data_IF_986841328800
#
_entry.id   IF_986841328800
#
_cell.length_a   1.000
_cell.length_b   1.000
_cell.length_c   1.000
_cell.angle_alpha   90.00
_cell.angle_beta   90.00
_cell.angle_gamma   90.00
#
_symmetry.space_group_name_H-M   'P 1'
#
loop_
_entity.id
_entity.type
_entity.pdbx_description
1 polymer ?
#
# COMPACT_ATOMS: atom_id res chain seq x y z
N UNK A 1 -44.58 22.25 -50.78
CA UNK A 1 -45.53 22.26 -49.45
C UNK A 1 -44.30 21.73 -47.90
N UNK A 2 -44.56 22.88 -47.33
CA UNK A 2 -43.79 22.60 -45.96
C UNK A 2 -44.47 21.88 -45.00
N UNK A 3 -43.83 20.96 -44.66
CA UNK A 3 -44.45 20.15 -43.32
C UNK A 3 -43.24 19.47 -42.47
N UNK A 4 -42.65 20.72 -41.41
CA UNK A 4 -41.57 21.06 -40.44
C UNK A 4 -41.24 19.52 -40.12
N UNK A 5 -39.63 19.52 -40.75
CA UNK A 5 -39.06 18.25 -39.88
C UNK A 5 -39.18 18.79 -38.47
N UNK A 6 -39.60 17.64 -37.93
CA UNK A 6 -40.03 17.33 -36.41
C UNK A 6 -39.17 18.04 -35.64
N UNK A 7 -38.36 18.90 -35.06
CA UNK A 7 -37.28 19.19 -33.93
C UNK A 7 -37.75 18.47 -32.96
N UNK A 8 -38.23 16.98 -32.73
CA UNK A 8 -38.35 16.79 -31.57
C UNK A 8 -37.78 15.13 -31.02
N UNK A 9 -37.05 14.55 -32.53
CA UNK A 9 -36.41 13.67 -32.76
C UNK A 9 -34.61 13.90 -31.92
N UNK A 10 -34.39 15.16 -32.37
CA UNK A 10 -33.10 15.58 -31.84
C UNK A 10 -33.06 15.73 -29.94
N UNK A 11 -34.06 15.66 -29.39
CA UNK A 11 -34.12 16.04 -28.02
C UNK A 11 -33.26 14.42 -27.05
N UNK A 12 -34.57 13.59 -27.91
CA UNK A 12 -34.03 12.06 -27.26
C UNK A 12 -32.69 11.63 -27.46
N UNK A 13 -31.81 11.96 -28.25
CA UNK A 13 -30.18 11.79 -28.25
C UNK A 13 -29.53 12.49 -27.34
N UNK A 14 -29.80 13.68 -26.87
CA UNK A 14 -29.37 14.63 -25.91
C UNK A 14 -29.20 14.15 -24.65
N UNK A 15 -30.02 12.86 -24.14
CA UNK A 15 -30.35 12.31 -22.58
C UNK A 15 -29.34 11.02 -22.14
N UNK A 16 -28.51 11.04 -23.40
CA UNK A 16 -27.43 10.13 -23.20
C UNK A 16 -26.41 10.89 -22.88
N UNK A 17 -26.29 11.76 -22.29
CA UNK A 17 -24.87 12.92 -21.54
C UNK A 17 -24.99 11.96 -19.82
N UNK A 18 -23.67 11.94 -19.83
CA UNK A 18 -22.48 11.52 -19.12
C UNK A 18 -23.20 10.40 -18.19
N UNK A 19 -23.44 9.31 -18.39
CA UNK A 19 -22.86 8.17 -17.88
C UNK A 19 -21.34 8.39 -17.87
N UNK A 20 -20.99 9.72 -17.33
CA UNK A 20 -19.13 9.26 -16.79
C UNK A 20 -19.16 8.10 -15.80
N UNK A 21 -18.97 7.24 -16.67
CA UNK A 21 -17.87 6.07 -15.69
C UNK A 21 -17.08 6.57 -15.10
N UNK A 22 -17.80 6.94 -13.25
CA UNK A 22 -17.08 7.09 -12.26
C UNK A 22 -16.12 5.68 -12.88
N UNK A 23 -14.86 5.61 -12.84
CA UNK A 23 -13.66 4.61 -12.89
C UNK A 23 -13.36 5.23 -11.54
N UNK A 24 -14.38 4.68 -10.72
CA UNK A 24 -13.83 4.18 -9.45
C UNK A 24 -12.81 3.80 -9.27
N UNK A 25 -11.35 4.03 -9.14
CA UNK A 25 -9.90 3.63 -9.36
C UNK A 25 -10.07 2.76 -8.29
N UNK A 26 -10.36 1.69 -8.26
CA UNK A 26 -10.15 0.50 -7.80
C UNK A 26 -9.42 -0.77 -8.84
N UNK A 27 -8.03 -0.72 -8.27
CA UNK A 27 -7.15 -1.90 -8.65
C UNK A 27 -6.36 -1.45 -9.18
N UNK A 28 -5.04 -1.25 -8.68
CA UNK A 28 -3.46 -1.22 -8.79
C UNK A 28 -2.64 -0.04 -8.37
N UNK A 29 -3.10 1.10 -9.44
CA UNK A 29 -2.24 2.16 -8.39
C UNK A 29 -2.15 2.87 -7.18
N UNK A 30 -1.52 2.80 -6.79
CA UNK A 30 -1.44 3.18 -5.28
C UNK A 30 -0.16 4.04 -5.09
N UNK A 31 0.19 4.83 -6.16
CA UNK A 31 1.29 5.55 -5.93
C UNK A 31 1.07 6.69 -5.53
N UNK A 32 -0.51 7.10 -5.46
CA UNK A 32 -0.56 8.37 -4.91
C UNK A 32 -0.60 8.80 -3.34
N UNK A 33 -0.70 7.26 -2.62
CA UNK A 33 -0.60 7.04 -1.62
C UNK A 33 0.86 7.09 -0.43
N UNK A 34 1.73 7.05 -1.79
CA UNK A 34 3.00 7.01 -1.51
C UNK A 34 3.89 7.77 -0.32
N UNK A 35 3.70 9.11 -0.48
CA UNK A 35 4.14 9.69 0.51
C UNK A 35 3.62 10.02 2.19
N UNK A 36 1.88 9.88 2.03
CA UNK A 36 1.58 9.64 3.48
C UNK A 36 1.20 8.50 3.62
N UNK A 37 1.63 7.43 3.15
CA UNK A 37 1.23 5.61 3.38
C UNK A 37 -0.29 5.68 3.47
N UNK A 38 -1.37 6.24 3.76
CA UNK A 38 -2.50 6.46 3.57
C UNK A 38 -3.26 6.40 2.65
N UNK A 39 -4.35 5.39 2.89
CA UNK A 39 -5.74 5.53 1.69
C UNK A 39 -5.98 7.20 1.51
N UNK A 40 -6.07 7.20 0.04
CA UNK A 40 -6.47 8.22 -0.89
C UNK A 40 -7.79 8.42 -1.01
N UNK A 41 -8.58 8.38 -0.02
CA UNK A 41 -10.39 8.51 0.07
C UNK A 41 -11.12 9.61 0.66
N UNK A 42 -12.00 9.80 0.85
CA UNK A 42 -12.67 11.61 1.45
C UNK A 42 -13.04 11.15 2.75
N UNK A 43 -12.59 11.80 3.53
CA UNK A 43 -13.62 12.40 4.77
C UNK A 43 -13.35 11.39 6.23
N UNK A 44 -12.33 10.55 5.85
CA UNK A 44 -12.11 9.45 6.81
C UNK A 44 -10.02 9.52 7.67
N UNK A 45 -10.84 9.17 9.25
CA UNK A 45 -9.39 9.59 9.72
C UNK A 45 -8.98 8.30 10.29
N UNK A 46 -7.46 8.15 10.60
CA UNK A 46 -6.72 7.32 10.70
C UNK A 46 -7.51 6.38 12.31
N UNK A 47 -7.63 5.25 12.59
CA UNK A 47 -8.04 4.59 13.75
C UNK A 47 -6.73 5.11 15.12
N UNK A 48 -7.70 5.37 15.86
CA UNK A 48 -6.93 6.07 17.06
C UNK A 48 -6.92 4.47 18.20
N UNK A 49 -7.48 3.52 18.19
CA UNK A 49 -7.81 2.32 18.20
C UNK A 49 -6.11 1.41 18.13
N UNK A 50 -5.79 0.44 19.19
CA UNK A 50 -4.67 -0.37 18.95
C UNK A 50 -4.85 -1.06 17.42
N UNK A 51 -3.97 -1.03 16.77
CA UNK A 51 -3.82 -2.08 15.76
C UNK A 51 -3.52 -3.35 15.98
N UNK A 52 -4.71 -4.13 15.45
CA UNK A 52 -4.83 -5.72 15.76
C UNK A 52 -3.92 -6.19 14.89
N UNK A 53 -3.16 -6.06 14.23
CA UNK A 53 -2.42 -6.77 13.05
C UNK A 53 -0.90 -6.41 13.67
N UNK A 54 0.17 -6.86 12.59
CA UNK A 54 0.88 -6.61 12.96
C UNK A 54 2.58 -7.07 11.49
N UNK A 55 3.67 -6.38 11.79
CA UNK A 55 4.84 -6.76 10.64
C UNK A 55 5.82 -7.22 11.20
N UNK A 56 6.01 -8.67 10.90
CA UNK A 56 6.86 -9.06 11.70
C UNK A 56 8.52 -9.88 10.25
N UNK A 57 9.59 -9.13 10.84
CA UNK A 57 10.59 -9.72 10.29
C UNK A 57 11.06 -11.48 11.04
N UNK A 58 11.71 -11.96 10.05
CA UNK A 58 12.06 -13.30 10.12
C UNK A 58 13.45 -13.54 11.04
N UNK A 59 14.13 -11.89 10.96
CA UNK A 59 15.04 -12.07 11.45
C UNK A 59 15.40 -10.60 11.70
N UNK A 60 16.64 -9.91 13.07
CA UNK A 60 16.49 -8.49 13.18
C UNK A 60 17.94 -7.95 12.97
N UNK A 61 18.92 -9.12 12.28
CA UNK A 61 19.89 -8.70 11.96
C UNK A 61 20.20 -9.37 10.29
N UNK A 62 20.95 -8.66 9.53
CA UNK A 62 21.45 -9.13 8.46
C UNK A 62 22.21 -8.40 7.47
N UNK A 63 23.02 -8.99 6.56
CA UNK A 63 24.19 -8.18 6.09
C UNK A 63 23.71 -7.16 4.73
N UNK A 64 24.26 -5.95 4.78
CA UNK A 64 23.96 -5.20 3.25
C UNK A 64 24.11 -6.05 2.17
N UNK A 65 23.13 -5.84 1.32
CA UNK A 65 22.64 -7.29 0.07
C UNK A 65 22.36 -8.37 0.48
N UNK A 66 21.69 -8.24 1.62
CA UNK A 66 21.22 -9.74 2.26
C UNK A 66 19.31 -9.73 2.42
N UNK A 67 18.79 -10.58 2.34
CA UNK A 67 17.50 -10.84 2.46
C UNK A 67 16.87 -11.17 3.27
N UNK A 68 15.83 -10.85 3.97
CA UNK A 68 14.77 -11.62 5.26
C UNK A 68 13.18 -11.51 4.66
N UNK A 69 12.56 -12.08 5.37
CA UNK A 69 11.28 -12.66 4.93
C UNK A 69 10.57 -11.40 5.62
N UNK A 70 9.75 -10.50 5.32
CA UNK A 70 8.52 -9.74 6.38
C UNK A 70 7.44 -10.97 6.40
N UNK A 71 6.69 -10.92 7.47
CA UNK A 71 5.22 -11.35 7.72
C UNK A 71 4.35 -10.78 8.11
N UNK A 72 2.89 -9.90 7.20
CA UNK A 72 2.02 -9.17 7.95
C UNK A 72 1.06 -10.21 8.19
N UNK A 73 0.64 -9.95 9.27
CA UNK A 73 -0.18 -11.14 10.27
C UNK A 73 -1.41 -10.58 10.94
N UNK A 74 -2.55 -10.82 11.45
CA UNK A 74 -2.99 -10.02 12.65
C UNK A 74 -2.39 -10.97 13.93
N UNK A 75 -3.00 -10.56 14.85
CA UNK A 75 -2.32 -10.67 16.25
C UNK A 75 -3.89 -11.13 17.09
N UNK A 76 -4.51 -10.32 16.60
CA UNK A 76 -6.02 -11.16 17.00
C UNK A 76 -6.75 -12.34 16.13
N UNK A 77 -7.71 -12.70 15.70
CA UNK A 77 -8.81 -13.64 14.91
C UNK A 77 -8.90 -12.89 13.48
N UNK A 78 -8.94 -11.45 13.76
CA UNK A 78 -9.65 -10.80 12.48
C UNK A 78 -8.75 -10.17 11.73
N UNK A 79 -9.31 -10.58 9.86
CA UNK A 79 -8.49 -10.41 8.90
C UNK A 79 -8.59 -8.84 8.71
N UNK A 80 -7.27 -8.61 7.79
CA UNK A 80 -6.96 -7.41 6.82
C UNK A 80 -7.84 -7.31 5.73
N UNK A 81 -7.82 -6.46 4.65
CA UNK A 81 -8.02 -6.33 3.29
C UNK A 81 -7.12 -5.81 2.39
N UNK A 82 -6.49 -4.68 3.06
CA UNK A 82 -5.50 -3.62 2.35
C UNK A 82 -4.30 -3.54 3.11
N UNK A 83 -3.47 -3.56 2.45
CA UNK A 83 -2.00 -3.11 3.56
C UNK A 83 -1.16 -1.87 2.68
N UNK A 84 -0.34 -1.46 2.74
CA UNK A 84 0.85 -0.80 2.10
C UNK A 84 1.76 -1.19 3.23
N UNK A 85 3.24 -1.39 2.67
CA UNK A 85 4.21 -1.88 3.41
C UNK A 85 5.62 -1.01 2.40
N UNK A 86 6.61 -0.43 3.70
CA UNK A 86 7.45 0.16 3.17
C UNK A 86 8.68 -0.04 4.12
N UNK A 87 10.01 -0.22 4.00
CA UNK A 87 11.20 0.20 4.99
C UNK A 87 11.95 1.10 4.52
N UNK A 88 12.16 1.82 5.86
CA UNK A 88 12.90 2.95 6.28
C UNK A 88 13.83 2.69 7.15
N UNK A 89 15.27 3.78 6.86
CA UNK A 89 15.99 3.75 7.70
C UNK A 89 15.75 4.18 9.04
N UNK A 90 15.31 3.66 9.69
CA UNK A 90 14.98 4.31 11.54
C UNK A 90 16.05 5.79 11.93
N UNK A 91 16.68 6.02 11.48
CA UNK A 91 17.79 7.00 12.03
C UNK A 91 16.97 8.42 11.46
N UNK A 92 16.29 8.19 10.40
CA UNK A 92 15.98 9.29 9.16
C UNK A 92 14.35 9.24 9.45
N UNK A 93 13.82 11.11 9.02
CA UNK A 93 12.37 11.19 8.29
C UNK A 93 12.11 10.37 7.47
N UNK A 94 10.83 10.44 7.45
CA UNK A 94 10.08 9.59 5.93
C UNK A 94 10.34 9.96 5.09
N UNK A 95 10.33 11.11 5.19
CA UNK A 95 10.74 11.82 3.48
C UNK A 95 12.38 11.83 3.37
N UNK A 96 12.97 10.84 3.70
CA UNK A 96 14.43 10.49 3.19
C UNK A 96 14.10 9.51 2.43
N UNK A 97 12.83 9.17 2.07
CA UNK A 97 12.43 7.49 1.42
C UNK A 97 12.60 6.57 1.65
N UNK A 98 11.70 5.53 1.08
CA UNK A 98 12.07 4.12 1.31
C UNK A 98 13.53 3.48 1.62
N UNK A 99 13.97 2.67 1.82
CA UNK A 99 15.05 1.89 1.67
C UNK A 99 15.07 0.38 0.73
N UNK A 100 15.80 -0.24 0.54
CA UNK A 100 15.41 -1.74 -0.47
C UNK A 100 14.90 -2.07 -1.09
N UNK A 101 13.97 -3.19 -1.32
CA UNK A 101 14.03 -3.28 -2.49
C UNK A 101 12.54 -4.90 -2.32
N UNK A 102 11.33 -4.78 -2.35
CA UNK A 102 10.61 -6.11 -2.14
C UNK A 102 10.85 -6.90 -3.30
N UNK A 103 10.39 -8.28 -3.15
CA UNK A 103 9.48 -9.46 -3.97
C UNK A 103 8.32 -9.11 -3.84
N UNK A 104 7.62 -10.11 -4.88
CA UNK A 104 5.88 -10.16 -5.00
C UNK A 104 5.97 -11.14 -3.88
N UNK A 105 4.65 -10.41 -3.24
CA UNK A 105 4.13 -10.65 -2.18
C UNK A 105 3.54 -11.84 -2.01
N UNK A 106 3.08 -12.97 -1.26
CA UNK A 106 2.00 -14.55 -1.43
C UNK A 106 0.82 -13.72 -1.88
N UNK A 107 0.13 -12.42 -1.64
CA UNK A 107 -1.10 -12.29 -1.70
C UNK A 107 -1.03 -10.07 -1.78
N UNK A 108 -0.83 -9.75 -3.17
CA UNK A 108 -0.75 -8.27 -3.57
C UNK A 108 0.34 -8.14 -4.65
N UNK A 109 0.74 -6.91 -4.75
CA UNK A 109 1.40 -6.51 -5.99
C UNK A 109 2.53 -5.82 -5.22
N UNK A 110 3.47 -5.01 -6.11
CA UNK A 110 4.87 -4.38 -6.12
C UNK A 110 4.66 -3.14 -6.40
N UNK A 111 5.01 -2.19 -5.38
CA UNK A 111 5.20 -0.54 -6.42
C UNK A 111 6.42 -0.28 -6.63
N UNK A 112 6.32 0.86 -7.44
CA UNK A 112 7.61 2.01 -7.10
C UNK A 112 7.08 3.06 -6.89
N UNK A 113 6.92 3.08 -5.45
CA UNK A 113 6.82 5.09 -5.22
C UNK A 113 8.31 5.48 -4.92
N UNK A 114 8.17 6.66 -5.09
CA UNK A 114 9.32 7.44 -4.98
C UNK A 114 10.71 7.00 -4.61
N UNK A 115 11.73 7.46 -4.84
CA UNK A 115 13.07 7.18 -4.41
C UNK A 115 13.51 6.25 -4.19
N UNK A 116 12.89 5.06 -5.55
CA UNK A 116 13.38 3.94 -5.55
C UNK A 116 12.89 2.92 -6.53
N UNK A 117 12.68 1.29 -6.77
CA UNK A 117 11.91 0.82 -7.65
C UNK A 117 11.23 -0.33 -6.65
N UNK A 118 10.64 -1.06 -6.52
CA UNK A 118 10.34 -2.15 -5.88
C UNK A 118 10.14 -1.72 -5.01
N UNK A 119 9.62 -0.93 -3.99
CA UNK A 119 10.43 -0.58 -2.59
C UNK A 119 9.33 -0.59 -2.26
N UNK A 120 7.91 -0.68 -2.58
CA UNK A 120 7.07 -0.82 -1.78
C UNK A 120 6.05 -2.22 -2.43
N UNK A 121 5.39 -3.14 -1.24
CA UNK A 121 4.03 -3.82 -1.64
C UNK A 121 2.96 -3.39 -0.85
N UNK A 122 1.80 -3.59 -1.68
CA UNK A 122 0.38 -3.57 -1.48
C UNK A 122 -0.75 -4.51 -1.77
N UNK A 123 -1.73 -4.47 -1.24
CA UNK A 123 -3.20 -5.08 -1.77
C UNK A 123 -2.53 -4.83 -3.28
N UNK A 124 -3.49 -5.94 -3.68
CA UNK A 124 -3.93 -5.71 -5.53
C UNK A 124 -5.54 -5.27 -5.23
N UNK A 125 -5.77 -6.12 -4.36
CA UNK A 125 -7.65 -5.92 -4.56
C UNK A 125 -8.22 -5.53 -3.16
N UNK A 126 -8.96 -4.98 -2.64
CA UNK A 126 -9.77 -4.46 -1.35
C UNK A 126 -10.84 -5.66 -1.17
N UNK A 127 -11.00 -6.42 -1.89
CA UNK A 127 -12.28 -7.50 -1.33
C UNK A 127 -11.79 -8.89 -0.73
N UNK A 128 -10.53 -9.64 -0.75
CA UNK A 128 -9.82 -10.42 -0.86
C UNK A 128 -9.95 -10.25 0.76
N UNK A 129 -10.00 -11.09 2.08
CA UNK A 129 -9.37 -11.44 2.67
C UNK A 129 -8.27 -12.09 3.56
N UNK A 130 -7.78 -10.82 3.81
CA UNK A 130 -6.01 -11.63 4.23
C UNK A 130 -5.77 -11.77 5.43
N UNK A 131 -5.25 -12.98 6.11
CA UNK A 131 -4.53 -13.32 7.92
C UNK A 131 -2.92 -13.37 7.37
N UNK A 132 -2.62 -13.84 6.84
CA UNK A 132 -1.43 -13.33 6.80
C UNK A 132 -0.36 -13.05 5.06
N UNK A 133 0.32 -12.36 5.14
CA UNK A 133 0.74 -12.01 3.58
C UNK A 133 2.68 -12.00 4.11
N UNK A 134 3.47 -12.77 3.16
CA UNK A 134 4.82 -12.91 2.95
C UNK A 134 5.18 -12.08 2.09
N UNK A 135 6.65 -11.39 2.29
CA UNK A 135 7.28 -11.16 0.96
C UNK A 135 8.71 -11.19 1.53
N UNK A 136 9.39 -11.35 0.64
CA UNK A 136 10.83 -11.15 0.75
C UNK A 136 11.44 -9.43 0.39
N UNK A 137 12.10 -9.10 1.48
CA UNK A 137 13.21 -7.64 1.02
C UNK A 137 14.54 -7.84 1.66
N UNK A 138 14.93 -7.61 0.50
CA UNK A 138 16.62 -7.41 0.54
C UNK A 138 16.84 -5.49 0.56
N UNK A 139 18.17 -5.63 1.78
CA UNK A 139 18.41 -4.47 1.73
C UNK A 139 19.54 -4.18 0.43
N UNK A 140 19.81 -2.81 0.28
CA UNK A 140 20.70 -2.39 -0.40
C UNK A 140 22.15 -2.74 0.09
N UNK A 141 23.51 -2.55 -1.52
CA UNK A 141 24.40 -3.27 -1.04
C UNK A 141 25.63 -2.14 -0.30
N UNK A 142 24.90 -1.03 0.18
CA UNK A 142 25.47 -0.30 0.04
C UNK A 142 24.84 0.54 1.38
N UNK A 143 23.86 -0.27 2.12
CA UNK A 143 23.45 0.47 3.31
C UNK A 143 23.98 -0.31 4.48
N UNK A 144 24.44 0.49 5.47
CA UNK A 144 24.40 -0.08 6.87
C UNK A 144 23.49 0.94 7.81
N UNK A 145 22.52 0.23 8.65
CA UNK A 145 22.10 0.89 9.79
C UNK A 145 21.50 0.11 9.71
N UNK A 146 20.00 0.92 10.47
CA UNK A 146 18.89 0.27 11.34
C UNK A 146 17.57 0.04 10.26
N UNK A 147 16.84 -0.85 10.09
CA UNK A 147 15.42 -0.52 9.08
C UNK A 147 14.65 -0.58 10.11
N UNK A 148 13.62 0.03 10.13
CA UNK A 148 11.84 -0.32 10.35
C UNK A 148 10.74 -0.36 9.10
N UNK A 149 10.45 -1.44 9.19
CA UNK A 149 9.22 -1.49 8.51
C UNK A 149 8.33 -0.89 8.59
N UNK A 150 7.60 -0.11 7.85
CA UNK A 150 6.41 0.55 7.98
C UNK A 150 5.07 -0.06 7.46
N UNK A 151 3.79 -0.20 8.16
CA UNK A 151 2.85 -0.55 7.32
C UNK A 151 1.61 0.04 7.38
N UNK A 152 0.92 0.54 6.25
CA UNK A 152 -0.92 0.86 6.78
C UNK A 152 -1.62 -0.48 6.81
N UNK A 153 -2.42 -0.42 7.26
CA UNK A 153 -3.12 -1.61 7.63
C UNK A 153 -4.52 -1.04 7.05
N UNK A 154 -5.63 -2.45 6.39
CA UNK A 154 -7.26 -1.53 6.04
C UNK A 154 -8.03 -2.47 6.66
N UNK A 155 -8.35 -2.64 7.46
CA UNK A 155 -9.49 -4.17 7.64
C UNK A 155 -10.98 -3.63 7.04
N UNK A 156 -11.34 -2.24 6.77
CA UNK A 156 -12.37 -2.38 5.52
C UNK A 156 -11.81 -0.42 5.40
N UNK A 157 -12.84 0.13 4.21
CA UNK A 157 -13.54 1.14 3.57
C UNK A 157 -12.77 2.44 4.97
N UNK A 158 -13.52 2.37 6.01
CA UNK A 158 -13.23 3.63 6.98
C UNK A 158 -12.29 2.74 7.99
N UNK A 159 -11.76 2.10 7.88
CA UNK A 159 -11.15 1.39 9.30
C UNK A 159 -9.51 1.24 8.69
N UNK A 160 -8.58 2.01 9.50
CA UNK A 160 -7.32 1.85 9.10
C UNK A 160 -6.45 2.54 10.18
N UNK A 161 -5.32 1.87 9.96
CA UNK A 161 -4.35 2.16 10.51
C UNK A 161 -2.75 2.26 9.56
N UNK A 162 -1.96 3.45 10.08
CA UNK A 162 -1.20 4.38 8.85
C UNK A 162 -0.07 4.12 9.79
N UNK A 163 1.13 3.31 8.96
CA UNK A 163 2.49 3.79 9.15
C UNK A 163 3.07 2.63 10.19
N UNK A 164 2.42 1.78 10.94
CA UNK A 164 2.79 0.84 12.29
C UNK A 164 3.57 0.21 11.96
N UNK A 165 4.99 0.60 12.73
CA UNK A 165 6.31 -0.15 12.47
C UNK A 165 6.48 -1.74 12.99
N UNK A 166 7.15 -2.15 12.37
CA UNK A 166 7.50 -3.55 12.82
C UNK A 166 7.40 -4.07 13.78
N UNK A 167 7.64 -4.82 14.49
CA UNK A 167 8.02 -5.73 15.53
C UNK A 167 9.09 -5.18 16.28
N UNK A 168 10.02 -5.49 15.42
CA UNK A 168 11.61 -5.50 15.44
C UNK A 168 12.04 -4.44 14.22
N UNK A 169 12.97 -3.85 14.34
CA UNK A 169 13.96 -3.01 13.68
C UNK A 169 14.69 -4.47 13.28
N UNK A 170 15.46 -4.47 11.49
CA UNK A 170 16.50 -4.89 11.49
C UNK A 170 17.46 -4.15 11.16
N UNK A 171 18.96 -4.54 11.78
CA UNK A 171 20.21 -3.91 11.57
C UNK A 171 20.62 -4.62 10.22
N UNK A 172 21.37 -3.67 9.36
CA UNK A 172 21.59 -4.28 8.24
C UNK A 172 23.58 -3.90 8.56
N UNK A 173 23.96 -4.81 8.65
CA UNK A 173 25.61 -4.69 9.11
C UNK A 173 26.78 -4.65 7.80
N UNK A 174 27.99 -4.77 7.62
CA UNK A 174 29.18 -5.10 6.80
C UNK A 174 28.67 -6.71 6.53
N UNK A 175 29.74 -7.02 5.52
CA UNK A 175 30.41 -8.77 5.83
C UNK A 175 31.44 -8.91 6.42
#
# INVERSE_FOLDING_TARGET
>A
MNCRINLLLALSVQFVCLVSVLEAYSNGDLTAACSTMAPVHDGTAPSTDPCPYETVPSQTTIVQGGSLTITLRNITTTSFRGYMTMAFDASKPDDAGPVGTFGMPTDGQILSCPDGVNNTISHQDNNSLKKFVQAIWTAPVDFVGSVVFKTTFVRGEAIYWVKEPSTENVAVTTF
#
